data_IF_824062492492
#
_entry.id   IF_824062492492
#
_cell.length_a   1.000
_cell.length_b   1.000
_cell.length_c   1.000
_cell.angle_alpha   90.00
_cell.angle_beta   90.00
_cell.angle_gamma   90.00
#
_symmetry.space_group_name_H-M   'P 1'
#
loop_
_entity.id
_entity.type
_entity.pdbx_description
1 polymer ?
#
# COMPACT_ATOMS: atom_id res chain seq x y z
N UNK A 1 -0.75 17.30 -4.15
CA UNK A 1 -1.13 17.45 -5.50
C UNK A 1 -2.78 16.73 -5.18
N UNK A 2 -3.98 17.57 -4.88
CA UNK A 2 -4.85 16.57 -4.79
C UNK A 2 -5.68 15.89 -5.68
N UNK A 3 -5.51 16.54 -6.72
CA UNK A 3 -5.98 15.90 -8.21
C UNK A 3 -5.62 14.81 -8.01
N UNK A 4 -4.33 14.54 -8.29
CA UNK A 4 -3.57 13.39 -8.64
C UNK A 4 -3.71 12.33 -7.43
N UNK A 5 -3.57 12.89 -6.31
CA UNK A 5 -4.27 12.00 -4.99
C UNK A 5 -5.65 11.01 -5.40
N UNK A 6 -6.41 12.27 -5.55
CA UNK A 6 -7.85 11.28 -5.64
C UNK A 6 -7.23 10.31 -7.20
N UNK A 7 -6.89 10.79 -8.17
CA UNK A 7 -6.76 9.99 -9.42
C UNK A 7 -5.97 8.58 -9.08
N UNK A 8 -4.76 8.74 -8.39
CA UNK A 8 -4.33 7.60 -7.52
C UNK A 8 -5.16 6.82 -7.18
N UNK A 9 -6.34 7.38 -5.62
CA UNK A 9 -6.39 6.46 -4.69
C UNK A 9 -7.77 5.70 -5.62
N UNK A 10 -8.64 6.22 -6.74
CA UNK A 10 -9.17 5.89 -7.88
C UNK A 10 -8.42 4.60 -8.70
N UNK A 11 -7.70 4.51 -8.91
CA UNK A 11 -6.82 3.56 -9.71
C UNK A 11 -6.11 2.10 -9.01
N UNK A 12 -6.21 2.60 -7.59
CA UNK A 12 -6.15 2.06 -6.52
C UNK A 12 -7.22 1.12 -5.87
N UNK A 13 -8.26 1.54 -6.03
CA UNK A 13 -9.58 1.24 -5.67
C UNK A 13 -9.90 -0.11 -6.71
N UNK A 14 -10.12 0.69 -8.17
CA UNK A 14 -10.05 0.10 -8.93
C UNK A 14 -8.92 -1.12 -9.52
N UNK A 15 -7.98 -1.20 -9.14
CA UNK A 15 -6.99 -2.43 -9.37
C UNK A 15 -6.28 -1.94 -10.54
N UNK A 16 -6.68 -0.46 -11.30
CA UNK A 16 -6.13 -0.20 -11.77
C UNK A 16 -4.59 0.01 -11.69
N UNK A 17 -3.30 -0.83 -12.16
CA UNK A 17 -1.89 -1.34 -11.48
C UNK A 17 -1.25 -0.51 -12.73
N UNK A 18 -1.69 -0.57 -14.46
CA UNK A 18 -0.71 0.63 -15.34
C UNK A 18 -0.67 2.10 -15.14
N UNK A 19 -2.04 2.57 -14.40
CA UNK A 19 -2.40 3.54 -14.47
C UNK A 19 -1.58 4.20 -12.75
N UNK A 20 -1.42 3.26 -11.84
CA UNK A 20 -0.89 3.20 -10.66
C UNK A 20 0.30 3.69 -10.90
N UNK A 21 1.14 3.04 -11.94
CA UNK A 21 2.73 2.86 -12.29
C UNK A 21 3.43 4.17 -13.06
N UNK A 22 2.07 4.27 -13.66
CA UNK A 22 2.69 5.66 -15.15
C UNK A 22 2.71 6.81 -13.74
N UNK A 23 1.54 7.17 -12.52
CA UNK A 23 1.41 7.97 -11.72
C UNK A 23 2.44 8.30 -10.77
N UNK A 24 2.95 7.18 -10.24
CA UNK A 24 4.39 7.12 -10.06
C UNK A 24 5.57 7.49 -10.54
N UNK A 25 5.74 7.00 -11.65
CA UNK A 25 6.66 7.53 -12.84
C UNK A 25 6.54 8.63 -13.01
N UNK A 26 5.14 9.51 -12.95
CA UNK A 26 5.04 11.11 -13.63
C UNK A 26 5.32 11.74 -12.41
N UNK A 27 4.72 11.68 -11.04
CA UNK A 27 4.97 12.58 -9.90
C UNK A 27 5.67 11.77 -8.99
N UNK A 28 6.90 12.29 -9.22
CA UNK A 28 8.26 11.01 -7.79
C UNK A 28 7.51 11.91 -6.65
N UNK A 29 7.00 13.31 -6.62
CA UNK A 29 6.22 13.38 -5.21
C UNK A 29 4.69 13.42 -4.62
N UNK A 30 4.20 12.22 -5.51
CA UNK A 30 2.95 11.73 -5.23
C UNK A 30 3.20 11.40 -3.79
N UNK A 31 1.59 11.99 -2.84
CA UNK A 31 2.12 11.36 -1.35
C UNK A 31 1.08 9.77 -1.76
N UNK A 32 1.59 9.21 -1.74
CA UNK A 32 1.47 7.85 -1.94
C UNK A 32 0.57 6.89 -0.44
N UNK A 33 0.93 7.48 0.79
CA UNK A 33 -0.27 7.52 1.93
C UNK A 33 -1.26 8.51 2.02
N UNK A 34 -1.68 9.12 0.91
CA UNK A 34 -3.07 9.70 1.04
C UNK A 34 -4.40 8.82 1.63
N UNK A 35 -5.03 10.05 1.59
CA UNK A 35 -6.36 8.56 2.11
C UNK A 35 -7.72 9.35 1.64
N UNK A 36 -8.44 8.26 1.33
CA UNK A 36 -9.56 8.96 0.78
C UNK A 36 -10.67 9.48 1.93
N UNK A 37 -12.24 9.88 1.80
CA UNK A 37 -13.23 10.41 2.56
C UNK A 37 -13.48 9.83 4.23
N UNK A 38 -12.94 8.38 3.83
CA UNK A 38 -13.44 7.53 5.09
C UNK A 38 -11.94 7.43 5.99
N UNK A 39 -10.27 7.96 5.59
CA UNK A 39 -9.37 7.58 6.32
C UNK A 39 -8.56 6.32 5.74
N UNK A 40 -8.94 6.05 4.45
CA UNK A 40 -8.32 4.34 3.69
C UNK A 40 -7.03 5.13 3.12
N UNK A 41 -5.73 4.85 3.59
CA UNK A 41 -5.28 4.24 2.51
C UNK A 41 -5.18 3.88 1.16
N UNK A 42 -4.19 4.13 0.41
CA UNK A 42 -3.92 3.13 -1.16
C UNK A 42 -4.04 1.59 -0.75
N UNK A 43 -3.25 1.66 0.26
CA UNK A 43 -2.30 0.35 0.48
C UNK A 43 -3.46 -0.49 1.46
N UNK A 44 -4.50 0.01 2.17
CA UNK A 44 -5.14 -0.62 2.95
C UNK A 44 -6.40 -1.04 1.85
N UNK A 45 -6.88 0.06 0.68
CA UNK A 45 -8.15 -0.16 -0.17
C UNK A 45 -7.40 -1.66 -1.23
N UNK A 46 -6.02 -1.83 -1.79
CA UNK A 46 -6.10 -2.92 -2.50
C UNK A 46 -5.30 -4.06 -1.54
N UNK A 47 -5.19 -4.23 -0.04
CA UNK A 47 -5.39 -5.00 0.89
C UNK A 47 -7.13 -5.71 1.13
N UNK A 48 -7.85 -4.85 1.17
CA UNK A 48 -9.68 -5.05 0.77
C UNK A 48 -9.71 -5.67 -0.34
N UNK A 49 -9.16 -5.27 -1.34
CA UNK A 49 -9.51 -5.62 -2.97
C UNK A 49 -8.60 -7.11 -2.75
N UNK A 50 -7.68 -7.42 -2.08
CA UNK A 50 -6.88 -8.49 -2.28
C UNK A 50 -6.08 -8.70 -3.56
N UNK A 51 -5.81 -7.39 -3.84
CA UNK A 51 -5.40 -7.27 -5.02
C UNK A 51 -3.53 -7.40 -4.47
N UNK A 52 -3.26 -8.59 -4.81
CA UNK A 52 -1.53 -8.83 -4.07
C UNK A 52 -0.45 -7.87 -5.54
N UNK A 53 -0.65 -7.80 -6.38
CA UNK A 53 0.34 -6.96 -7.14
C UNK A 53 0.22 -5.63 -7.18
N UNK A 54 -0.88 -4.84 -6.66
CA UNK A 54 -0.87 -3.26 -5.91
C UNK A 54 -0.18 -3.69 -4.71
N UNK A 55 -0.63 -4.28 -4.05
CA UNK A 55 0.40 -4.46 -2.30
C UNK A 55 1.39 -4.46 -3.10
N UNK A 56 2.22 -4.86 -3.65
CA UNK A 56 3.53 -5.54 -3.68
C UNK A 56 4.13 -3.97 -4.25
N UNK A 57 3.09 -3.49 -5.24
CA UNK A 57 4.28 -2.04 -5.57
C UNK A 57 3.78 -0.91 -4.27
N UNK A 58 2.37 -1.00 -3.85
CA UNK A 58 2.35 0.32 -2.56
C UNK A 58 3.48 -0.01 -1.77
N UNK A 59 3.83 -1.56 -1.02
CA UNK A 59 4.91 -1.71 -0.12
C UNK A 59 6.44 -1.01 -0.33
N UNK A 60 6.46 -1.02 -1.45
CA UNK A 60 7.76 0.13 -2.49
C UNK A 60 7.41 1.53 -1.66
N UNK A 61 6.26 1.71 -1.43
CA UNK A 61 6.46 3.27 -1.39
C UNK A 61 5.56 3.78 -0.30
N UNK A 62 5.12 2.82 0.75
CA UNK A 62 4.39 3.81 1.74
C UNK A 62 5.15 3.43 2.96
N UNK A 63 4.92 4.14 3.77
CA UNK A 63 5.39 4.52 5.09
C UNK A 63 5.19 2.61 6.13
N UNK A 64 6.17 2.91 6.83
CA UNK A 64 6.15 1.83 8.40
C UNK A 64 4.77 1.45 8.56
N UNK A 65 3.99 2.98 9.07
CA UNK A 65 2.87 2.54 9.84
C UNK A 65 1.63 2.14 9.51
N UNK A 66 1.67 2.23 7.91
CA UNK A 66 1.11 1.92 7.38
C UNK A 66 0.98 0.73 6.47
N UNK A 67 2.34 0.54 6.03
CA UNK A 67 2.59 -1.13 6.54
C UNK A 67 1.96 -2.23 6.95
N UNK A 68 2.24 -1.84 8.38
CA UNK A 68 1.97 -2.75 10.01
C UNK A 68 0.54 -2.69 10.05
N UNK A 69 -0.24 -1.72 9.40
CA UNK A 69 -1.69 -1.91 9.53
C UNK A 69 -2.30 -2.50 8.76
N UNK A 70 -1.81 -2.30 7.23
CA UNK A 70 -2.46 -2.84 6.42
C UNK A 70 -2.01 -4.50 6.43
N UNK A 71 -0.59 -5.11 7.04
CA UNK A 71 -0.56 -6.31 7.72
C UNK A 71 -1.68 -6.73 8.54
N UNK A 72 -1.92 -5.92 9.49
CA UNK A 72 -3.24 -6.24 10.96
C UNK A 72 -4.17 -6.53 10.18
N UNK A 73 -4.89 -5.74 9.21
CA UNK A 73 -5.65 -5.95 8.44
C UNK A 73 -5.96 -7.43 7.20
N UNK A 74 -4.86 -7.63 7.13
CA UNK A 74 -5.07 -9.19 5.83
C UNK A 74 -4.42 -10.27 7.05
N UNK A 75 -4.84 -10.01 8.65
CA UNK A 75 -4.93 -11.22 9.11
C UNK A 75 -6.21 -11.12 9.79
N UNK A 76 -6.42 -9.79 9.89
CA UNK A 76 -7.84 -9.94 10.89
C UNK A 76 -9.26 -10.62 10.08
N UNK A 77 -9.24 -9.90 8.48
CA UNK A 77 -9.16 -10.27 7.53
C UNK A 77 -9.23 -12.16 6.93
N UNK A 78 -8.09 -12.28 7.37
CA UNK A 78 -7.83 -14.23 7.01
C UNK A 78 -7.13 -13.90 5.71
N UNK A 79 -7.05 -13.26 4.87
CA UNK A 79 -6.09 -12.83 3.94
C UNK A 79 -4.57 -13.57 3.79
N UNK A 80 -4.70 -14.82 3.97
CA UNK A 80 -3.06 -15.67 4.42
C UNK A 80 -2.37 -15.00 2.87
N UNK A 81 -2.87 -14.94 1.75
CA UNK A 81 -1.61 -14.87 0.79
C UNK A 81 -1.47 -13.36 1.09
N UNK A 82 -1.99 -12.26 1.64
CA UNK A 82 -1.60 -11.29 1.36
C UNK A 82 -0.79 -10.70 2.72
N UNK A 83 -1.44 -11.16 3.57
CA UNK A 83 -0.07 -11.11 5.08
C UNK A 83 1.30 -12.04 4.41
N UNK A 84 1.21 -13.24 4.16
CA UNK A 84 2.72 -13.63 3.25
C UNK A 84 3.51 -12.21 2.70
N UNK A 85 2.90 -12.18 1.75
CA UNK A 85 3.48 -11.50 0.73
C UNK A 85 4.03 -10.12 1.44
N UNK A 86 3.09 -9.45 2.53
CA UNK A 86 3.82 -8.36 3.04
C UNK A 86 4.67 -8.81 3.95
N UNK A 87 4.51 -9.77 4.75
CA UNK A 87 5.81 -10.49 5.81
C UNK A 87 7.36 -11.07 5.07
N UNK A 88 7.11 -10.96 3.95
CA UNK A 88 8.05 -11.39 2.85
C UNK A 88 8.89 -10.45 1.73
N UNK A 89 7.92 -9.54 2.62
CA UNK A 89 8.33 -8.02 1.28
C UNK A 89 9.62 -7.64 1.71
N UNK A 90 10.53 -7.11 1.36
CA UNK A 90 12.04 -6.64 1.44
C UNK A 90 11.87 -5.64 2.35
N UNK A 91 11.31 -4.59 1.65
CA UNK A 91 11.19 -3.30 2.36
C UNK A 91 10.22 -3.56 3.78
N UNK A 92 9.21 -4.85 4.00
CA UNK A 92 9.12 -4.63 5.34
C UNK A 92 10.15 -5.26 5.88
N UNK A 93 10.54 -6.22 5.51
CA UNK A 93 11.52 -6.90 6.34
C UNK A 93 13.11 -5.74 6.90
N UNK A 94 12.98 -4.96 5.81
CA UNK A 94 13.91 -3.94 6.44
C UNK A 94 13.93 -2.93 7.47
N UNK A 95 12.01 -2.53 7.74
CA UNK A 95 11.43 -1.66 8.35
C UNK A 95 11.48 -2.50 9.72
N UNK A 96 11.20 -3.53 9.82
CA UNK A 96 10.97 -4.54 11.19
C UNK A 96 12.15 -5.10 11.60
N UNK A 97 13.37 -5.21 10.48
CA UNK A 97 14.60 -5.33 11.97
C UNK A 97 15.12 -4.19 12.08
N UNK A 98 14.68 -2.89 11.68
CA UNK A 98 15.00 -1.76 12.60
C UNK A 98 14.34 -1.54 13.55
N UNK A 99 12.79 -1.77 13.93
CA UNK A 99 11.99 -1.60 14.94
C UNK A 99 12.87 -2.53 16.13
N UNK A 100 13.01 -4.00 15.85
CA UNK A 100 13.57 -4.72 16.60
C UNK A 100 15.09 -4.23 17.10
N UNK A 101 15.49 -3.36 16.37
CA UNK A 101 17.06 -2.98 17.12
C UNK A 101 17.27 -1.67 17.81
N UNK A 102 16.06 -1.23 18.51
CA UNK A 102 15.27 -0.40 19.51
C UNK A 102 15.16 -0.92 20.52
#
# INVERSE_FOLDING_TARGET
MPEVEEEFLHAVEFGDVTLVKALLEEFPNLNVDCTDALGRTPLRLAVKNENKEMVEILLCHSNPENMHEALLQAIDSGYTNIAEVTLRHPNYLEVFKRMRRM
#
